data_IF_140487216258
#
_entry.id   IF_140487216258
#
_cell.length_a   1.000
_cell.length_b   1.000
_cell.length_c   1.000
_cell.angle_alpha   90.00
_cell.angle_beta   90.00
_cell.angle_gamma   90.00
#
_symmetry.space_group_name_H-M   'P 1'
#
loop_
_entity.id
_entity.type
_entity.pdbx_description
1 polymer ?
#
# COMPACT_ATOMS: atom_id res chain seq x y z
N UNK A 1 8.64 10.36 -19.50
CA UNK A 1 9.62 10.53 -18.38
C UNK A 1 8.39 9.49 -17.27
N UNK A 2 7.38 9.20 -17.81
CA UNK A 2 6.29 8.89 -16.91
C UNK A 2 6.56 7.18 -16.28
N UNK A 3 7.64 6.25 -16.94
CA UNK A 3 7.85 5.22 -16.92
C UNK A 3 8.62 4.69 -15.51
N UNK A 4 9.31 5.88 -14.97
CA UNK A 4 10.18 5.86 -13.70
C UNK A 4 9.50 5.92 -12.85
N UNK A 5 8.25 6.91 -12.78
CA UNK A 5 7.97 7.09 -11.63
C UNK A 5 7.09 5.50 -11.10
N UNK A 6 6.11 5.29 -12.32
CA UNK A 6 5.27 3.56 -12.03
C UNK A 6 6.12 2.91 -11.82
N UNK A 7 7.48 2.49 -12.01
CA UNK A 7 8.97 1.40 -11.53
C UNK A 7 8.86 1.72 -10.16
N UNK A 8 9.12 3.47 -9.83
CA UNK A 8 9.06 3.88 -8.17
C UNK A 8 8.66 2.47 -7.56
N UNK A 9 6.83 3.12 -7.84
CA UNK A 9 5.56 2.48 -6.89
C UNK A 9 5.14 0.97 -7.19
N UNK A 10 6.17 0.36 -8.18
CA UNK A 10 6.00 -1.18 -8.17
C UNK A 10 7.04 -1.68 -7.82
N UNK A 11 8.13 -1.11 -7.22
CA UNK A 11 8.85 -1.90 -6.36
C UNK A 11 8.86 -2.23 -4.93
N UNK A 12 8.36 -1.58 -4.18
CA UNK A 12 7.54 -2.01 -2.99
C UNK A 12 6.90 -3.36 -2.88
N UNK A 13 5.72 -3.70 -3.96
CA UNK A 13 5.08 -4.78 -3.61
C UNK A 13 6.10 -5.72 -4.25
N UNK A 14 7.05 -5.49 -5.39
CA UNK A 14 7.88 -6.25 -5.84
C UNK A 14 8.76 -6.82 -5.15
N UNK A 15 9.46 -6.17 -4.15
CA UNK A 15 10.12 -6.86 -3.49
C UNK A 15 9.67 -7.22 -1.97
N UNK A 16 8.67 -7.00 -1.60
CA UNK A 16 7.66 -7.68 -0.98
C UNK A 16 7.58 -8.79 -1.29
N UNK A 17 7.01 -9.14 -3.03
CA UNK A 17 6.83 -10.36 -3.44
C UNK A 17 8.11 -11.27 -3.54
N UNK A 18 9.28 -11.02 -3.93
CA UNK A 18 10.49 -11.86 -3.25
C UNK A 18 10.72 -11.90 -1.92
N UNK A 19 10.35 -11.16 -1.11
CA UNK A 19 10.12 -11.75 0.49
C UNK A 19 9.29 -13.15 0.32
N UNK A 20 8.36 -12.87 0.29
CA UNK A 20 6.88 -14.45 0.41
C UNK A 20 7.82 -15.51 -0.80
N UNK A 21 8.29 -14.92 -2.06
CA UNK A 21 8.43 -15.92 -2.58
C UNK A 21 9.98 -16.86 -1.52
N UNK A 22 10.80 -16.20 -1.34
CA UNK A 22 11.66 -16.69 -0.68
C UNK A 22 11.32 -17.20 0.78
N UNK A 23 10.74 -16.96 1.67
CA UNK A 23 9.93 -17.41 2.72
C UNK A 23 9.21 -19.04 2.27
N UNK A 24 8.67 -19.16 1.00
CA UNK A 24 8.19 -19.97 0.28
C UNK A 24 9.47 -20.88 0.32
N UNK A 25 10.14 -20.62 -0.40
CA UNK A 25 11.39 -21.69 -0.78
C UNK A 25 12.49 -21.99 0.48
N UNK A 26 12.49 -21.39 1.73
CA UNK A 26 12.75 -21.88 2.88
C UNK A 26 11.86 -22.69 3.78
N UNK A 27 10.33 -22.72 3.30
CA UNK A 27 9.71 -23.67 4.10
C UNK A 27 9.84 -25.31 3.11
N UNK A 28 10.26 -25.26 1.92
CA UNK A 28 10.56 -26.56 0.81
C UNK A 28 11.70 -26.85 1.76
N UNK A 29 12.69 -26.14 1.52
CA UNK A 29 14.14 -26.44 2.09
C UNK A 29 14.47 -27.10 4.10
N UNK A 30 13.58 -26.78 5.02
CA UNK A 30 14.18 -26.55 6.32
C UNK A 30 12.65 -27.75 6.80
N UNK A 31 12.78 -28.99 7.30
CA UNK A 31 11.94 -30.06 7.55
C UNK A 31 11.54 -29.70 8.71
N UNK A 32 12.38 -28.87 10.10
CA UNK A 32 12.20 -29.63 11.10
C UNK A 32 12.32 -28.62 12.41
N UNK A 33 11.84 -27.21 11.78
CA UNK A 33 11.68 -26.39 13.10
C UNK A 33 10.71 -25.09 12.71
N UNK A 34 9.57 -25.53 12.63
CA UNK A 34 8.63 -24.26 12.14
C UNK A 34 7.35 -24.01 12.72
N UNK A 35 7.07 -23.96 13.73
CA UNK A 35 6.13 -23.78 14.56
C UNK A 35 6.33 -22.18 14.78
N UNK A 36 7.21 -21.30 15.07
CA UNK A 36 7.67 -19.73 15.29
C UNK A 36 7.43 -18.66 13.84
N UNK A 37 7.67 -19.56 12.59
CA UNK A 37 7.66 -19.13 11.05
C UNK A 37 6.35 -18.92 10.65
N UNK A 38 5.15 -19.84 10.83
CA UNK A 38 3.89 -20.10 10.35
C UNK A 38 2.85 -18.31 10.67
N UNK A 39 3.29 -17.65 11.94
CA UNK A 39 3.23 -16.47 12.19
C UNK A 39 3.71 -15.07 10.98
N UNK A 40 4.70 -15.41 10.89
CA UNK A 40 5.45 -14.41 9.83
C UNK A 40 4.84 -14.35 7.90
N UNK A 41 4.57 -15.58 7.89
CA UNK A 41 4.19 -16.05 6.33
C UNK A 41 3.10 -15.48 5.69
N UNK A 42 2.47 -15.44 7.02
CA UNK A 42 0.47 -14.71 6.66
C UNK A 42 0.48 -13.52 7.09
N UNK A 43 1.54 -12.90 7.60
CA UNK A 43 1.73 -11.74 7.68
C UNK A 43 2.28 -10.58 7.03
N UNK A 44 3.06 -11.52 6.16
CA UNK A 44 3.83 -10.70 4.59
C UNK A 44 2.63 -11.22 3.41
N UNK A 45 1.99 -12.04 3.43
CA UNK A 45 1.25 -12.51 2.70
C UNK A 45 -0.40 -11.10 2.53
N UNK A 46 -0.78 -10.75 3.81
CA UNK A 46 -1.23 -9.79 4.04
C UNK A 46 -0.78 -8.38 3.77
N UNK A 47 0.64 -8.00 4.22
CA UNK A 47 1.85 -6.57 3.70
C UNK A 47 1.38 -6.89 2.21
N UNK A 48 1.28 -7.77 1.56
CA UNK A 48 1.61 -7.44 0.24
C UNK A 48 0.70 -7.61 -0.62
N UNK A 49 -0.52 -8.01 -0.18
CA UNK A 49 -2.15 -7.99 -0.86
C UNK A 49 -2.36 -6.47 -0.44
N UNK A 50 -1.78 -6.00 0.96
CA UNK A 50 -2.40 -4.21 0.96
C UNK A 50 -1.08 -3.33 0.24
N UNK A 51 -0.03 -3.57 -0.02
CA UNK A 51 0.65 -2.97 -0.73
C UNK A 51 0.73 -3.14 -2.10
N UNK A 52 -0.17 -4.85 -2.74
CA UNK A 52 -0.80 -4.10 -4.31
C UNK A 52 -1.89 -3.85 -4.34
N UNK A 53 -2.71 -3.37 -3.28
CA UNK A 53 -4.24 -2.75 -3.44
C UNK A 53 -3.75 -1.28 -3.27
N UNK A 54 -2.92 -1.02 -2.35
CA UNK A 54 -2.34 0.73 -2.38
C UNK A 54 -1.66 1.34 -3.67
N UNK A 55 -0.68 0.25 -4.53
CA UNK A 55 -0.36 0.33 -5.67
C UNK A 55 -1.67 0.39 -6.60
N UNK A 56 -3.03 -0.52 -6.89
CA UNK A 56 -3.65 -0.44 -8.23
C UNK A 56 -4.57 0.70 -7.68
N UNK A 57 -4.41 1.12 -5.89
CA UNK A 57 -5.49 1.99 -6.04
C UNK A 57 -5.03 3.28 -6.66
N UNK A 58 -3.43 3.74 -6.23
CA UNK A 58 -2.80 4.64 -6.93
C UNK A 58 -2.86 4.79 -8.20
N UNK A 59 -2.42 3.49 -8.79
CA UNK A 59 -2.50 3.59 -10.65
C UNK A 59 -3.92 3.97 -10.59
N UNK A 60 -4.75 3.69 -9.98
CA UNK A 60 -7.02 3.88 -10.54
C UNK A 60 -6.88 5.62 -10.69
N UNK A 61 -6.49 6.38 -9.24
CA UNK A 61 -6.29 7.69 -9.23
C UNK A 61 -5.53 8.38 -10.00
N UNK A 62 -4.60 7.94 -10.20
CA UNK A 62 -3.28 9.04 -11.14
C UNK A 62 -4.22 8.31 -12.60
N UNK A 63 -4.47 7.56 -13.10
CA UNK A 63 -5.38 6.93 -14.45
C UNK A 63 -6.71 7.78 -14.67
N UNK A 64 -7.51 7.74 -13.67
CA UNK A 64 -8.96 8.42 -13.29
C UNK A 64 -9.00 9.83 -13.42
N UNK A 65 -8.41 10.28 -11.93
CA UNK A 65 -8.60 11.48 -10.95
C UNK A 65 -7.30 12.55 -12.43
N UNK A 66 -6.10 12.31 -12.39
CA UNK A 66 -4.78 12.97 -12.93
C UNK A 66 -4.94 13.03 -14.20
N UNK A 67 -4.88 11.86 -15.09
CA UNK A 67 -4.58 12.16 -16.47
C UNK A 67 -6.49 11.93 -16.96
N UNK A 68 -7.25 11.56 -16.39
CA UNK A 68 -8.61 11.19 -16.81
C UNK A 68 -9.48 13.12 -16.94
N UNK A 69 -8.57 13.78 -16.53
CA UNK A 69 -9.11 15.15 -16.19
C UNK A 69 -9.87 15.57 -15.72
N UNK A 70 -9.97 15.01 -14.38
CA UNK A 70 -11.48 15.41 -13.05
C UNK A 70 -10.41 16.61 -12.23
N UNK A 71 -9.19 16.45 -12.35
CA UNK A 71 -7.99 17.20 -11.56
C UNK A 71 -7.34 18.38 -12.48
N UNK A 72 -7.60 18.25 -13.51
CA UNK A 72 -7.40 19.47 -14.24
C UNK A 72 -7.88 20.66 -14.31
N UNK A 73 -9.19 20.92 -13.56
CA UNK A 73 -9.68 22.50 -13.17
C UNK A 73 -8.98 22.84 -12.39
N UNK A 74 -8.56 21.97 -11.69
CA UNK A 74 -7.66 22.51 -10.08
C UNK A 74 -6.05 22.26 -10.51
N UNK A 75 -5.65 21.91 -11.57
CA UNK A 75 -4.21 21.63 -11.14
C UNK A 75 -3.61 22.76 -12.57
N UNK A 76 -4.39 22.92 -13.54
CA UNK A 76 -3.95 23.71 -14.25
C UNK A 76 -4.26 25.52 -13.86
N UNK A 77 -5.33 25.53 -12.55
CA UNK A 77 -5.10 26.91 -12.03
C UNK A 77 -3.23 27.16 -12.20
N UNK A 78 -3.56 28.42 -12.48
CA UNK A 78 -2.04 28.99 -13.00
C UNK A 78 -1.20 29.46 -11.20
N UNK A 79 -2.01 29.84 -10.53
CA UNK A 79 -1.24 29.93 -9.07
C UNK A 79 -1.48 28.57 -8.50
N UNK A 80 -1.72 27.62 -8.51
CA UNK A 80 -1.65 25.56 -7.95
C UNK A 80 -0.79 25.25 -9.17
N UNK A 81 -0.22 25.35 -10.31
CA UNK A 81 0.80 24.73 -11.30
C UNK A 81 2.11 25.17 -10.39
N UNK A 82 2.42 26.65 -9.93
CA UNK A 82 3.25 27.71 -9.91
C UNK A 82 3.74 26.92 -8.73
N UNK A 83 3.06 26.44 -7.96
CA UNK A 83 3.22 26.13 -6.49
C UNK A 83 3.21 24.50 -6.39
N UNK A 84 2.54 23.91 -7.19
CA UNK A 84 2.65 22.19 -7.44
C UNK A 84 2.99 21.75 -8.62
N UNK A 85 3.89 21.40 -9.19
CA UNK A 85 3.94 20.76 -10.81
C UNK A 85 3.48 19.74 -10.16
N UNK A 86 2.98 18.73 -11.51
CA UNK A 86 2.04 17.94 -11.24
C UNK A 86 3.34 17.12 -10.79
N UNK A 87 4.15 16.51 -11.23
CA UNK A 87 5.07 15.57 -10.83
C UNK A 87 5.01 14.98 -9.00
N UNK A 88 5.21 16.64 -8.82
CA UNK A 88 5.08 16.51 -6.98
C UNK A 88 4.02 15.73 -6.86
N UNK A 89 3.31 16.09 -7.39
CA UNK A 89 1.22 15.83 -7.10
C UNK A 89 1.48 13.97 -6.92
N UNK A 90 1.88 13.26 -8.52
CA UNK A 90 2.36 12.06 -8.73
C UNK A 90 3.08 11.60 -7.75
N UNK A 91 4.51 11.86 -7.38
CA UNK A 91 5.33 11.74 -6.38
C UNK A 91 4.96 11.57 -5.07
N UNK A 92 4.29 12.05 -4.15
CA UNK A 92 3.69 12.08 -3.27
C UNK A 92 2.11 11.14 -3.18
N UNK A 93 1.19 11.12 -4.25
CA UNK A 93 0.52 10.41 -4.17
C UNK A 93 0.40 8.78 -3.78
N UNK A 94 1.58 7.93 -3.90
CA UNK A 94 1.72 6.76 -3.47
C UNK A 94 1.86 6.90 -2.18
N UNK A 95 2.56 7.70 -1.36
CA UNK A 95 2.73 8.03 -0.01
C UNK A 95 1.54 8.43 0.81
N UNK A 96 0.84 8.96 0.17
CA UNK A 96 -0.92 9.56 0.59
C UNK A 96 -1.70 8.22 0.76
N UNK A 97 -1.88 7.63 -0.65
CA UNK A 97 -3.01 6.40 -0.40
C UNK A 97 -2.27 5.40 0.67
N UNK A 98 -1.21 5.01 0.63
CA UNK A 98 -0.66 4.52 1.43
C UNK A 98 -1.03 4.80 2.81
N UNK A 99 -0.42 5.86 3.32
CA UNK A 99 -1.07 6.23 4.78
C UNK A 99 -2.15 6.10 4.73
N UNK A 100 -3.65 6.47 3.61
CA UNK A 100 -4.67 6.29 3.98
C UNK A 100 -4.91 5.03 4.09
N UNK A 101 -4.53 4.17 3.37
CA UNK A 101 -5.11 2.78 3.48
C UNK A 101 -4.64 2.18 5.20
N UNK A 102 -3.22 2.41 5.57
CA UNK A 102 -2.79 1.94 6.80
C UNK A 102 -3.35 2.77 8.37
N UNK A 103 -4.17 4.11 7.74
CA UNK A 103 -5.11 4.53 8.78
C UNK A 103 -6.49 3.46 8.77
N UNK A 104 -6.80 3.33 7.53
CA UNK A 104 -7.95 3.04 7.78
C UNK A 104 -7.87 1.21 8.18
N UNK A 105 -6.98 0.31 8.21
CA UNK A 105 -6.96 -0.89 8.42
C UNK A 105 -6.31 -0.97 9.62
N UNK A 106 -5.41 -0.30 9.75
CA UNK A 106 -5.03 0.20 11.50
C UNK A 106 -5.96 0.68 12.34
N UNK A 107 -6.95 1.90 12.15
CA UNK A 107 -7.84 2.36 12.96
C UNK A 107 -8.61 0.95 12.94
N UNK A 108 -9.00 0.20 12.13
CA UNK A 108 -10.06 -0.98 12.29
C UNK A 108 -9.62 -2.03 13.29
N UNK A 109 -8.27 -2.86 13.60
CA UNK A 109 -7.71 -3.40 14.24
C UNK A 109 -8.17 -2.55 16.13
N UNK A 110 -7.83 -1.47 15.93
CA UNK A 110 -7.66 -0.77 17.47
C UNK A 110 -9.47 -0.90 17.87
N UNK A 111 -10.02 -0.75 16.83
CA UNK A 111 -11.71 -0.28 16.97
C UNK A 111 -12.47 -1.98 17.21
N UNK A 112 -11.83 -2.74 16.87
CA UNK A 112 -12.13 -4.52 17.36
C UNK A 112 -11.58 -4.67 18.81
N UNK A 113 -10.85 -4.51 18.97
CA UNK A 113 -9.60 -4.95 20.41
C UNK A 113 -10.70 -3.88 21.38
N UNK A 114 -11.03 -2.91 20.96
CA UNK A 114 -11.99 -2.00 21.65
C UNK A 114 -13.62 -2.81 22.44
N UNK A 115 -13.93 -3.49 21.16
CA UNK A 115 -15.19 -4.05 21.38
C UNK A 115 -14.99 -5.71 21.95
N UNK A 116 -14.14 -6.30 21.94
CA UNK A 116 -13.80 -7.64 22.47
C UNK A 116 -13.40 -7.57 24.02
N UNK A 117 -12.70 -6.07 24.66
CA UNK A 117 -12.53 -6.03 25.91
C UNK A 117 -13.63 -5.55 26.55
N UNK A 118 -15.13 -5.09 25.84
CA UNK A 118 -16.27 -4.84 26.38
C UNK A 118 -17.29 -6.39 26.36
N UNK A 119 -16.94 -7.52 25.70
CA UNK A 119 -17.49 -7.88 25.89
C UNK A 119 -17.07 -9.37 26.99
N UNK A 120 -15.73 -9.40 27.02
CA UNK A 120 -15.09 -10.56 27.81
C UNK A 120 -15.43 -10.00 29.67
N UNK A 121 -16.08 -8.59 29.77
CA UNK A 121 -16.40 -7.68 31.08
C UNK A 121 -17.52 -7.91 31.36
N UNK A 122 -18.76 -8.95 30.64
CA UNK A 122 -20.04 -8.58 30.94
C UNK A 122 -20.22 -10.57 31.06
#
# INVERSE_FOLDING_TARGET
>A
MDYALYAFWTIPPLGMLCLVLWSGLEKFTSSDKTRRNSYESKDLLNQFWFLAGCSLLTFLVDTHVIQGGMADPFLRHPVVEAWLPRFLVRLFLYPIILYLGARIIGGTKVANLGLRNKDSRR
#
